data_IF_434628970756
#
_entry.id   IF_434628970756
#
_cell.length_a   1.000
_cell.length_b   1.000
_cell.length_c   1.000
_cell.angle_alpha   90.00
_cell.angle_beta   90.00
_cell.angle_gamma   90.00
#
_symmetry.space_group_name_H-M   'P 1'
#
loop_
_entity.id
_entity.type
_entity.pdbx_description
1 polymer ?
#
# COMPACT_ATOMS: atom_id res chain seq x y z
N UNK A 1 -25.61 42.00 50.64
CA UNK A 1 -24.83 40.30 50.45
C UNK A 1 -24.00 40.49 49.70
N UNK A 2 -22.62 41.07 50.04
CA UNK A 2 -21.59 41.13 49.18
C UNK A 2 -20.99 39.57 48.93
N UNK A 3 -20.84 39.48 47.85
CA UNK A 3 -20.66 38.00 47.22
C UNK A 3 -19.12 38.53 46.86
N UNK A 4 -18.46 37.34 47.60
CA UNK A 4 -16.83 37.03 47.78
C UNK A 4 -15.90 37.24 46.30
N UNK A 5 -14.88 37.95 46.22
CA UNK A 5 -14.54 37.85 44.98
C UNK A 5 -13.74 36.86 44.26
N UNK A 6 -13.72 35.43 45.56
CA UNK A 6 -13.49 34.17 44.89
C UNK A 6 -14.57 33.61 44.12
N UNK A 7 -15.81 33.79 44.84
CA UNK A 7 -17.22 33.00 44.44
C UNK A 7 -17.23 33.54 43.02
N UNK A 8 -17.04 35.06 42.62
CA UNK A 8 -17.54 35.56 40.96
C UNK A 8 -16.64 35.02 40.25
N UNK A 9 -15.55 34.53 40.21
CA UNK A 9 -14.69 34.34 39.55
C UNK A 9 -14.67 32.58 39.26
N UNK A 10 -15.53 31.72 40.27
CA UNK A 10 -16.27 30.72 39.71
C UNK A 10 -17.19 30.80 39.18
N UNK A 11 -18.15 31.54 39.26
CA UNK A 11 -19.21 31.65 38.68
C UNK A 11 -19.26 32.46 36.99
N UNK A 12 -17.97 32.79 36.66
CA UNK A 12 -17.64 32.93 35.26
C UNK A 12 -16.96 31.91 34.66
N UNK A 13 -16.57 30.90 35.67
CA UNK A 13 -15.62 30.06 35.14
C UNK A 13 -16.69 28.65 34.56
N UNK A 14 -18.02 28.43 35.39
CA UNK A 14 -19.02 27.89 35.30
C UNK A 14 -19.85 28.22 34.24
N UNK A 15 -20.46 29.25 33.84
CA UNK A 15 -21.04 30.08 32.76
C UNK A 15 -20.37 30.01 31.53
N UNK A 16 -19.15 30.47 31.52
CA UNK A 16 -18.05 29.74 30.19
C UNK A 16 -18.13 28.41 29.84
N UNK A 17 -17.69 27.53 31.04
CA UNK A 17 -17.38 26.31 30.54
C UNK A 17 -19.42 25.84 30.01
N UNK A 18 -20.50 26.50 30.59
CA UNK A 18 -21.70 26.03 29.92
C UNK A 18 -21.84 26.69 28.71
N UNK A 19 -21.37 27.52 28.32
CA UNK A 19 -21.67 28.48 27.06
C UNK A 19 -20.94 27.40 26.34
N UNK A 20 -19.62 27.24 26.30
CA UNK A 20 -18.86 26.07 25.38
C UNK A 20 -19.96 24.95 25.22
N UNK A 21 -20.03 24.16 26.46
CA UNK A 21 -21.12 22.88 25.88
C UNK A 21 -22.42 23.06 24.80
N UNK A 22 -22.79 24.68 24.79
CA UNK A 22 -24.02 24.55 23.80
C UNK A 22 -23.70 25.16 22.53
N UNK A 23 -22.25 25.28 22.62
CA UNK A 23 -21.99 25.59 21.44
C UNK A 23 -21.39 24.47 20.37
N UNK A 24 -21.00 22.62 20.92
CA UNK A 24 -20.72 21.88 20.47
C UNK A 24 -22.27 21.46 20.23
N UNK A 25 -22.94 21.22 21.13
CA UNK A 25 -23.96 20.58 20.63
C UNK A 25 -24.91 20.69 19.16
N UNK A 26 -24.85 22.15 18.98
CA UNK A 26 -25.35 22.70 17.21
C UNK A 26 -24.73 22.11 15.82
N UNK A 27 -23.80 21.59 16.03
CA UNK A 27 -23.54 20.95 14.52
C UNK A 27 -23.83 19.45 14.62
N UNK A 28 -24.77 19.03 14.83
CA UNK A 28 -25.13 17.32 14.62
C UNK A 28 -26.35 17.60 13.65
N UNK A 29 -25.89 17.58 11.99
CA UNK A 29 -26.60 17.80 10.54
C UNK A 29 -27.35 16.83 10.41
N UNK A 30 -28.35 16.50 10.19
CA UNK A 30 -28.88 15.48 9.76
C UNK A 30 -28.91 14.98 8.51
N UNK A 31 -28.42 13.59 7.87
CA UNK A 31 -28.38 13.26 6.66
C UNK A 31 -29.13 11.64 7.04
N UNK A 32 -29.99 11.51 5.93
CA UNK A 32 -30.65 10.29 5.90
C UNK A 32 -30.10 8.81 5.35
N UNK A 33 -30.74 7.88 6.65
CA UNK A 33 -30.67 6.47 6.32
C UNK A 33 -31.55 6.07 5.39
N UNK A 34 -31.13 5.05 4.39
CA UNK A 34 -31.99 3.78 3.70
C UNK A 34 -31.82 2.63 4.18
N UNK A 35 -33.28 2.05 4.61
CA UNK A 35 -33.41 0.77 5.08
C UNK A 35 -32.59 -0.73 4.28
N UNK A 36 -32.65 -1.05 5.57
CA UNK A 36 -32.09 -2.44 5.61
C UNK A 36 -33.04 -3.32 4.27
N UNK A 37 -32.40 -4.28 3.55
CA UNK A 37 -34.00 -5.21 3.46
C UNK A 37 -33.63 -6.41 3.23
N UNK A 38 -33.14 -7.65 4.67
CA UNK A 38 -33.39 -8.75 4.74
C UNK A 38 -34.14 -9.74 3.79
N UNK A 39 -33.37 -10.53 3.01
CA UNK A 39 -33.49 -11.83 2.82
C UNK A 39 -33.25 -13.20 2.37
N UNK A 40 -33.32 -13.62 3.33
CA UNK A 40 -32.92 -14.94 3.57
C UNK A 40 -33.92 -15.99 2.17
N UNK A 41 -32.83 -16.54 1.62
CA UNK A 41 -33.83 -18.05 1.20
C UNK A 41 -32.71 -19.24 1.37
N UNK A 42 -33.27 -19.76 1.81
CA UNK A 42 -33.04 -21.35 2.91
C UNK A 42 -33.76 -22.22 1.13
N UNK A 43 -33.06 -23.07 0.79
CA UNK A 43 -32.78 -23.97 0.16
C UNK A 43 -32.37 -25.51 0.32
N UNK A 44 -32.86 -26.02 1.07
CA UNK A 44 -33.29 -27.67 1.04
C UNK A 44 -32.57 -28.47 0.25
N UNK A 45 -32.27 -29.79 1.30
CA UNK A 45 -31.71 -31.27 1.25
C UNK A 45 -32.40 -32.07 -0.65
N UNK A 46 -31.54 -32.25 -0.58
CA UNK A 46 -31.90 -33.63 -1.27
C UNK A 46 -30.86 -34.99 -1.65
N UNK A 47 -31.23 -35.44 -0.22
CA UNK A 47 -30.11 -37.28 -0.03
C UNK A 47 -31.15 -37.62 -1.26
N UNK A 48 -30.05 -38.54 -2.05
CA UNK A 48 -30.12 -40.32 -2.58
C UNK A 48 -28.63 -40.29 -3.36
N UNK A 49 -28.14 -41.39 -3.22
CA UNK A 49 -28.95 -43.15 -2.22
C UNK A 49 -27.43 -43.67 -2.57
N UNK A 50 -27.74 -44.65 -1.33
CA UNK A 50 -26.89 -45.91 -1.32
C UNK A 50 -26.73 -46.57 -2.36
N UNK A 51 -25.55 -46.97 -2.59
CA UNK A 51 -24.99 -48.56 -3.25
C UNK A 51 -23.85 -49.24 -2.74
N UNK A 52 -24.12 -50.12 -2.08
CA UNK A 52 -23.15 -51.10 -1.12
C UNK A 52 -22.37 -51.74 -2.31
N UNK A 53 -21.04 -51.87 -2.41
CA UNK A 53 -20.57 -53.06 -2.64
C UNK A 53 -19.30 -53.56 -1.86
N UNK A 54 -19.65 -54.36 -1.94
CA UNK A 54 -18.09 -55.07 -0.71
C UNK A 54 -17.30 -56.22 -1.50
N UNK A 55 -15.77 -55.70 -0.93
CA UNK A 55 -14.50 -57.17 -1.08
C UNK A 55 -13.83 -56.43 -2.19
N UNK A 56 -12.39 -56.20 -1.72
CA UNK A 56 -11.27 -57.28 -1.84
C UNK A 56 -9.98 -56.05 -0.73
N UNK A 57 -9.47 -57.15 -0.07
CA UNK A 57 -8.26 -56.57 0.39
C UNK A 57 -7.04 -55.89 -1.11
N UNK A 58 -6.93 -55.05 -0.92
CA UNK A 58 -5.48 -54.79 -1.77
C UNK A 58 -4.93 -53.66 -1.26
N UNK A 59 -3.53 -54.49 -1.11
CA UNK A 59 -2.27 -53.91 -0.01
C UNK A 59 -2.44 -52.27 -0.13
N UNK A 60 -1.43 -52.14 1.08
CA UNK A 60 -1.67 -50.72 1.46
C UNK A 60 -0.29 -50.14 0.96
N UNK A 61 -0.98 -49.24 -0.69
CA UNK A 61 -0.14 -48.41 -1.50
C UNK A 61 -0.01 -46.69 -0.90
N UNK A 62 0.91 -47.32 0.14
CA UNK A 62 1.62 -45.35 0.44
C UNK A 62 1.47 -44.91 -0.83
N UNK A 63 0.08 -43.87 -1.09
CA UNK A 63 -0.08 -42.84 -2.03
C UNK A 63 0.51 -42.06 -1.41
N UNK A 64 1.36 -41.28 -1.82
CA UNK A 64 2.34 -40.63 -1.96
C UNK A 64 1.78 -38.93 -1.87
N UNK A 65 1.44 -38.64 -1.11
CA UNK A 65 0.53 -37.47 -1.05
C UNK A 65 1.64 -36.52 -1.61
N UNK A 66 1.64 -35.89 -2.42
CA UNK A 66 2.32 -34.88 -3.18
C UNK A 66 2.70 -33.62 -2.10
N UNK A 67 3.43 -33.68 -0.75
CA UNK A 67 3.60 -33.19 0.10
C UNK A 67 4.19 -31.70 -0.70
N UNK A 68 3.15 -30.65 -0.83
CA UNK A 68 3.67 -29.58 -1.11
C UNK A 68 4.74 -29.10 -0.48
N UNK A 69 5.52 -28.35 -1.04
CA UNK A 69 6.59 -27.27 -0.60
C UNK A 69 6.34 -27.23 1.09
N UNK A 70 7.20 -27.07 1.31
CA UNK A 70 6.95 -26.08 2.89
C UNK A 70 6.62 -24.65 2.30
N UNK A 71 5.58 -24.32 3.22
CA UNK A 71 5.26 -22.45 2.61
C UNK A 71 6.43 -21.16 3.01
N UNK A 72 7.26 -21.81 3.62
CA UNK A 72 8.55 -20.88 3.97
C UNK A 72 9.84 -20.80 3.11
N UNK A 73 9.43 -22.36 2.15
CA UNK A 73 10.47 -22.21 1.29
C UNK A 73 9.97 -21.46 0.02
N UNK A 74 8.76 -21.86 -0.06
CA UNK A 74 7.83 -21.06 -1.20
C UNK A 74 8.04 -19.40 -1.25
N UNK A 75 8.06 -18.89 -0.22
CA UNK A 75 7.76 -17.81 0.16
C UNK A 75 9.39 -17.15 0.09
N UNK A 76 10.18 -17.82 0.57
CA UNK A 76 11.81 -17.46 0.06
C UNK A 76 12.08 -17.42 -0.98
N UNK A 77 12.17 -18.48 -1.66
CA UNK A 77 11.60 -18.33 -3.20
C UNK A 77 11.20 -17.04 -3.86
N UNK A 78 9.93 -16.95 -3.62
CA UNK A 78 9.14 -15.83 -4.15
C UNK A 78 9.84 -14.45 -3.87
N UNK A 79 10.19 -14.68 -2.65
CA UNK A 79 11.20 -13.32 -1.85
C UNK A 79 12.46 -12.66 -2.94
N UNK A 80 13.15 -14.13 -3.18
CA UNK A 80 14.84 -14.15 -3.45
C UNK A 80 14.61 -13.29 -5.08
N UNK A 81 13.53 -13.58 -5.94
CA UNK A 81 13.31 -12.88 -6.97
C UNK A 81 12.52 -11.51 -7.21
N UNK A 82 12.08 -11.22 -6.16
CA UNK A 82 10.70 -9.93 -6.20
C UNK A 82 11.94 -8.66 -6.36
N UNK A 83 11.20 -7.64 -6.29
CA UNK A 83 11.88 -6.18 -6.18
C UNK A 83 12.23 -6.13 -5.00
N UNK A 84 11.39 -6.27 -3.72
CA UNK A 84 11.95 -5.94 -2.41
C UNK A 84 13.64 -7.02 -2.16
N UNK A 85 13.66 -8.18 -2.77
CA UNK A 85 14.84 -8.62 -2.43
C UNK A 85 16.34 -8.07 -2.92
N UNK A 86 16.00 -6.85 -4.28
CA UNK A 86 17.12 -6.70 -5.13
C UNK A 86 16.70 -5.35 -5.98
N UNK A 87 16.50 -4.42 -4.82
CA UNK A 87 15.95 -2.99 -5.12
C UNK A 87 17.67 -2.61 -4.70
N UNK A 88 18.19 -1.57 -5.62
CA UNK A 88 18.99 -0.61 -5.50
C UNK A 88 18.81 0.81 -6.25
N UNK A 89 18.98 1.60 -5.79
CA UNK A 89 18.18 2.70 -5.89
C UNK A 89 19.44 3.86 -6.02
N UNK A 90 19.05 4.78 -6.96
CA UNK A 90 20.05 5.85 -6.80
C UNK A 90 18.98 7.25 -7.03
N UNK A 91 19.45 8.66 -7.16
CA UNK A 91 19.02 9.44 -7.37
C UNK A 91 19.69 10.40 -8.69
N UNK A 92 19.25 11.40 -9.21
CA UNK A 92 19.60 11.81 -10.14
C UNK A 92 20.91 12.60 -9.99
N UNK A 93 21.37 12.84 -8.94
CA UNK A 93 22.77 13.19 -8.30
C UNK A 93 24.00 11.56 -8.49
N UNK A 94 23.52 10.19 -8.38
CA UNK A 94 23.84 9.74 -8.10
C UNK A 94 23.94 8.57 -6.54
N UNK A 95 23.62 9.63 -5.76
CA UNK A 95 23.33 9.39 -4.22
C UNK A 95 22.06 8.17 -4.31
N UNK A 96 22.43 7.35 -3.03
CA UNK A 96 21.60 6.73 -2.25
C UNK A 96 20.96 6.25 -1.07
N UNK A 97 21.70 7.62 -0.32
CA UNK A 97 21.65 7.08 1.56
C UNK A 97 20.34 7.50 1.93
N UNK A 98 19.87 8.43 1.29
CA UNK A 98 18.30 8.54 1.65
C UNK A 98 17.56 7.63 1.15
N UNK A 99 17.72 7.54 0.18
CA UNK A 99 17.11 6.33 -0.40
C UNK A 99 16.79 4.44 -0.06
N UNK A 100 18.04 4.07 1.13
CA UNK A 100 18.11 3.15 1.84
C UNK A 100 17.34 3.18 2.91
N UNK A 101 16.62 4.58 3.48
CA UNK A 101 15.27 4.13 4.86
C UNK A 101 14.40 3.21 4.03
N UNK A 102 14.21 3.25 3.09
CA UNK A 102 13.09 2.18 2.33
C UNK A 102 13.34 0.61 1.44
N UNK A 103 14.98 1.28 0.90
CA UNK A 103 14.99 0.01 0.12
C UNK A 103 16.40 -0.80 0.52
N UNK A 104 17.05 -0.16 1.49
CA UNK A 104 18.37 -1.00 2.57
C UNK A 104 17.71 -0.42 3.88
N UNK A 105 16.77 -0.79 4.49
CA UNK A 105 16.74 0.07 5.87
C UNK A 105 17.92 -0.57 7.38
N UNK A 106 18.81 -1.56 6.76
CA UNK A 106 19.39 -1.54 7.65
C UNK A 106 20.45 -1.54 7.32
N UNK A 107 21.42 -0.94 6.01
CA UNK A 107 22.20 0.26 6.09
C UNK A 107 21.28 1.11 6.38
N UNK A 108 20.67 2.16 6.26
CA UNK A 108 20.16 3.24 6.65
C UNK A 108 20.40 3.12 8.59
N UNK A 109 19.91 2.47 9.58
CA UNK A 109 20.13 2.74 10.67
C UNK A 109 21.46 2.55 11.52
N UNK A 110 21.57 3.35 12.73
CA UNK A 110 22.55 3.98 13.22
C UNK A 110 22.91 2.14 13.89
N UNK A 111 24.50 2.21 13.96
CA UNK A 111 25.28 0.73 14.73
C UNK A 111 24.82 1.10 16.05
N UNK A 112 24.98 -0.20 16.89
CA UNK A 112 25.16 -0.32 17.94
C UNK A 112 26.81 0.91 18.76
N UNK A 113 27.63 0.82 18.19
CA UNK A 113 28.68 0.90 18.47
C UNK A 113 28.68 3.00 18.24
N UNK A 114 27.39 3.13 17.38
CA UNK A 114 27.12 4.71 17.18
C UNK A 114 26.04 5.06 18.34
N UNK A 115 25.28 3.91 19.09
CA UNK A 115 23.58 4.46 19.64
C UNK A 115 24.34 4.32 21.19
N UNK A 116 24.48 5.60 22.02
CA UNK A 116 25.00 5.84 23.10
C UNK A 116 24.43 4.95 24.05
N UNK A 117 24.68 4.87 25.50
CA UNK A 117 23.79 3.11 26.29
C UNK A 117 22.80 3.95 27.13
N UNK A 118 22.57 5.17 27.11
CA UNK A 118 22.08 5.63 27.80
C UNK A 118 20.86 6.59 26.75
N UNK A 119 19.71 6.38 26.95
CA UNK A 119 18.62 7.03 25.64
C UNK A 119 18.71 8.72 26.71
N UNK A 120 19.19 8.81 27.37
CA UNK A 120 19.04 9.96 28.50
C UNK A 120 19.31 11.41 27.82
N UNK A 121 20.14 11.27 26.72
CA UNK A 121 21.08 11.96 25.91
C UNK A 121 20.59 12.06 24.66
N UNK A 122 19.65 12.89 24.84
CA UNK A 122 19.24 13.26 23.00
C UNK A 122 19.65 14.46 22.36
N UNK A 123 21.15 14.43 22.45
CA UNK A 123 21.76 15.31 22.02
C UNK A 123 23.16 14.40 21.59
N UNK A 124 23.03 13.30 21.04
CA UNK A 124 24.22 13.22 20.59
C UNK A 124 24.27 13.18 18.97
N UNK A 125 25.37 13.73 18.20
CA UNK A 125 25.51 13.83 17.00
C UNK A 125 25.82 12.72 16.39
N UNK A 126 24.96 12.09 15.16
CA UNK A 126 25.20 11.37 14.67
C UNK A 126 26.55 11.09 13.69
N UNK A 127 27.27 10.70 13.19
CA UNK A 127 28.53 11.20 11.98
C UNK A 127 27.37 11.43 10.91
N UNK A 128 27.73 12.35 10.49
CA UNK A 128 26.71 12.59 8.86
C UNK A 128 26.82 11.57 8.25
N UNK A 129 26.05 10.48 7.59
CA UNK A 129 26.53 9.22 6.85
C UNK A 129 26.81 9.56 5.21
N UNK A 130 27.82 8.58 5.15
CA UNK A 130 27.84 8.97 3.35
C UNK A 130 26.81 9.00 2.10
N UNK A 131 26.67 9.73 1.55
CA UNK A 131 26.13 9.94 0.87
C UNK A 131 25.31 9.00 -0.36
N UNK A 132 26.29 7.74 -0.49
CA UNK A 132 26.83 7.02 -1.55
C UNK A 132 26.29 5.67 -0.66
N UNK A 133 26.03 4.37 -0.70
CA UNK A 133 26.51 3.26 0.12
C UNK A 133 26.52 2.44 -1.52
N UNK A 134 27.56 1.51 -1.52
CA UNK A 134 27.97 0.54 -2.81
C UNK A 134 27.33 -0.14 -2.75
N UNK A 135 26.81 -1.31 -3.43
CA UNK A 135 26.04 -1.75 -4.08
C UNK A 135 26.37 -3.47 -2.87
N UNK A 136 27.67 -3.44 -2.88
CA UNK A 136 28.18 -4.59 -2.54
C UNK A 136 27.59 -4.64 -0.91
N UNK A 137 27.80 -3.53 -0.65
CA UNK A 137 27.50 -3.12 1.29
C UNK A 137 25.92 -3.02 1.40
N UNK A 138 25.22 -2.88 -0.06
CA UNK A 138 23.46 -2.77 0.31
C UNK A 138 22.69 -4.33 1.05
N UNK A 139 22.14 -3.63 1.75
CA UNK A 139 21.19 -4.85 2.38
C UNK A 139 19.67 -4.56 2.02
N UNK A 140 19.83 -5.21 1.04
CA UNK A 140 17.81 -5.52 0.34
C UNK A 140 17.03 -5.19 1.99
N UNK A 141 15.59 -5.40 1.32
CA UNK A 141 14.94 -5.67 2.69
C UNK A 141 14.80 -6.68 2.90
N UNK A 142 15.15 -7.06 3.72
CA UNK A 142 14.79 -8.68 5.07
C UNK A 142 13.80 -9.09 5.14
N UNK A 143 13.29 -10.38 5.44
CA UNK A 143 12.30 -10.65 6.15
C UNK A 143 11.83 -10.64 7.46
N UNK A 144 13.11 -10.31 8.28
CA UNK A 144 13.01 -9.16 10.11
C UNK A 144 12.04 -8.13 9.75
N UNK A 145 12.15 -7.04 8.70
CA UNK A 145 11.67 -6.31 8.62
C UNK A 145 10.04 -6.31 8.77
N UNK A 146 9.47 -7.40 8.48
CA UNK A 146 8.28 -7.40 8.23
C UNK A 146 7.77 -8.89 9.00
N UNK A 147 8.12 -9.53 9.57
CA UNK A 147 8.27 -11.10 10.21
C UNK A 147 9.10 -11.05 11.67
N UNK A 148 8.96 -11.19 12.66
CA UNK A 148 9.97 -11.80 13.88
C UNK A 148 10.49 -12.93 13.97
N UNK A 149 11.84 -12.95 14.15
CA UNK A 149 12.11 -14.27 14.23
C UNK A 149 12.10 -14.80 15.77
N UNK A 150 12.15 -16.06 16.22
CA UNK A 150 11.87 -16.72 17.39
C UNK A 150 13.62 -16.52 17.92
N UNK A 151 13.33 -17.22 19.06
CA UNK A 151 15.48 -17.44 19.75
C UNK A 151 16.38 -18.42 19.48
N UNK A 152 15.32 -19.31 18.34
CA UNK A 152 16.26 -20.28 17.39
C UNK A 152 16.61 -19.78 16.30
N UNK A 153 15.79 -18.57 15.67
CA UNK A 153 15.89 -17.70 14.08
C UNK A 153 15.07 -17.97 13.16
N UNK A 154 14.06 -18.76 13.96
CA UNK A 154 12.79 -19.12 12.53
C UNK A 154 12.01 -18.11 12.37
N UNK A 155 11.42 -17.49 11.64
CA UNK A 155 10.84 -16.65 10.90
C UNK A 155 9.25 -17.34 11.31
N UNK A 156 8.23 -15.85 12.25
CA UNK A 156 7.49 -16.38 12.61
C UNK A 156 6.31 -16.02 11.45
N UNK A 157 5.09 -16.50 11.15
CA UNK A 157 4.36 -16.33 10.33
C UNK A 157 3.50 -14.95 10.34
N UNK A 158 3.57 -14.30 11.73
CA UNK A 158 2.75 -13.26 11.74
C UNK A 158 3.43 -11.69 11.76
N UNK A 159 2.68 -11.20 11.41
CA UNK A 159 3.44 -9.74 10.74
C UNK A 159 3.85 -9.12 12.23
N UNK A 160 4.98 -8.18 11.83
CA UNK A 160 5.59 -7.09 12.96
C UNK A 160 6.16 -6.32 12.22
N UNK A 161 6.76 -4.65 13.10
CA UNK A 161 7.37 -4.30 12.52
C UNK A 161 9.16 -3.83 12.93
N UNK A 162 9.95 -4.54 12.49
CA UNK A 162 11.32 -4.15 13.19
C UNK A 162 11.68 -2.78 13.54
N UNK A 163 11.25 -1.51 14.18
CA UNK A 163 11.61 -0.47 14.81
C UNK A 163 13.35 -0.21 14.50
N UNK A 164 13.82 -1.24 15.70
CA UNK A 164 15.17 -0.92 15.99
C UNK A 164 15.98 -2.13 15.39
N UNK A 165 16.32 -2.44 14.23
CA UNK A 165 17.12 -3.74 13.94
C UNK A 165 18.62 -4.05 14.78
N UNK A 166 19.38 -2.76 14.78
CA UNK A 166 20.68 -2.92 16.30
C UNK A 166 20.25 -3.71 17.42
N UNK A 167 18.81 -4.00 18.24
CA UNK A 167 18.58 -4.39 19.14
C UNK A 167 17.33 -5.54 18.73
N UNK A 168 17.20 -5.94 17.36
CA UNK A 168 15.91 -7.08 17.53
C UNK A 168 14.63 -6.44 18.37
N UNK A 169 14.29 -5.45 18.28
CA UNK A 169 13.27 -4.75 19.13
C UNK A 169 12.16 -4.56 17.81
N UNK A 170 11.34 -5.24 18.01
CA UNK A 170 9.49 -5.26 17.08
C UNK A 170 8.31 -4.44 17.56
N UNK A 171 8.24 -3.74 17.02
CA UNK A 171 6.44 -2.82 17.37
C UNK A 171 5.32 -4.23 16.62
N UNK A 172 4.24 -4.02 17.39
CA UNK A 172 3.25 -4.39 17.10
C UNK A 172 2.21 -3.52 15.52
N UNK A 173 1.83 -4.12 14.66
CA UNK A 173 1.18 -3.56 13.81
C UNK A 173 -0.25 -3.91 13.45
N UNK A 174 -1.04 -3.31 13.24
CA UNK A 174 -2.29 -3.70 13.65
C UNK A 174 -3.18 -4.54 11.95
N UNK A 175 -2.30 -4.45 11.08
CA UNK A 175 -2.06 -4.79 9.69
C UNK A 175 -1.07 -4.75 8.55
N UNK A 176 -1.55 -5.49 7.78
CA UNK A 176 -0.35 -5.72 6.85
C UNK A 176 -0.54 -4.64 5.76
N UNK A 177 -1.29 -3.18 5.88
CA UNK A 177 -1.42 -2.06 4.89
C UNK A 177 -0.87 -1.25 5.99
N UNK A 178 -0.60 -1.18 7.68
CA UNK A 178 0.00 -0.52 8.22
C UNK A 178 1.62 -0.95 8.47
N UNK A 179 1.86 -2.59 7.98
CA UNK A 179 3.08 -2.29 8.03
C UNK A 179 3.53 -2.15 6.71
N UNK A 180 3.03 -2.14 5.43
CA UNK A 180 3.47 -2.06 4.32
C UNK A 180 4.11 -0.35 4.18
N UNK A 181 2.83 0.35 4.92
CA UNK A 181 2.79 2.04 4.76
C UNK A 181 4.03 2.71 5.64
N UNK A 182 4.94 1.73 6.31
CA UNK A 182 6.05 2.01 7.29
C UNK A 182 7.21 2.21 5.63
N UNK A 183 7.09 1.95 4.56
CA UNK A 183 8.10 2.00 3.62
C UNK A 183 7.31 3.08 2.29
N UNK A 184 5.97 2.68 1.94
CA UNK A 184 5.13 3.03 1.30
C UNK A 184 4.42 4.40 1.34
N UNK A 185 4.66 4.80 2.32
CA UNK A 185 3.84 6.16 2.99
C UNK A 185 5.49 6.95 2.61
N UNK A 186 5.11 7.43 1.12
CA UNK A 186 6.28 8.17 0.09
C UNK A 186 6.05 9.54 0.35
N UNK A 187 5.09 10.21 1.10
CA UNK A 187 4.77 11.86 0.90
C UNK A 187 6.10 12.54 1.06
N UNK A 188 6.24 13.32 0.11
CA UNK A 188 6.97 14.21 0.32
C UNK A 188 8.60 13.39 -0.26
N UNK A 189 8.66 12.35 -0.44
CA UNK A 189 10.18 11.54 -1.34
C UNK A 189 9.80 12.24 -2.99
N UNK A 190 10.80 12.69 -2.97
CA UNK A 190 11.23 13.25 -4.70
C UNK A 190 11.43 12.04 -5.49
N UNK A 191 10.40 11.85 -6.57
CA UNK A 191 10.07 11.06 -7.88
C UNK A 191 9.59 9.64 -7.43
N UNK A 192 8.72 10.06 -6.22
CA UNK A 192 8.47 9.01 -5.63
C UNK A 192 6.63 9.20 -5.71
N UNK A 193 5.95 7.66 -6.31
CA UNK A 193 4.59 7.90 -6.77
C UNK A 193 3.68 8.00 -4.93
N UNK A 194 2.65 8.44 -4.80
CA UNK A 194 1.78 8.24 -3.65
C UNK A 194 1.09 7.54 -3.61
N UNK A 195 0.69 6.48 -2.72
CA UNK A 195 0.06 5.77 -2.18
C UNK A 195 -1.30 5.64 -1.21
N UNK A 196 -2.68 5.99 -2.20
CA UNK A 196 -3.62 6.59 -1.92
C UNK A 196 -4.89 5.77 -2.05
N UNK A 197 -4.87 4.72 -0.69
CA UNK A 197 -6.28 3.84 -1.71
C UNK A 197 -7.41 4.44 -1.07
N UNK A 198 -8.19 4.42 -1.68
CA UNK A 198 -9.76 5.11 -1.82
C UNK A 198 -10.55 4.57 -2.77
N UNK A 199 -12.05 5.61 -2.58
CA UNK A 199 -13.29 4.83 -3.49
C UNK A 199 -13.16 3.67 -2.95
N UNK A 200 -13.83 3.21 -4.01
CA UNK A 200 -14.46 1.24 -3.87
C UNK A 200 -13.33 0.54 -3.43
N UNK A 201 -12.57 0.28 -2.89
CA UNK A 201 -11.46 -0.51 -2.58
C UNK A 201 -10.68 0.05 -1.21
N UNK A 202 -11.30 1.02 -0.83
CA UNK A 202 -10.37 1.85 0.64
C UNK A 202 -10.40 0.92 1.70
N UNK A 203 -11.58 0.01 1.64
CA UNK A 203 -11.60 -1.06 2.79
C UNK A 203 -10.33 -2.41 2.74
N UNK A 204 -10.28 -2.58 1.36
CA UNK A 204 -9.02 -3.90 0.89
C UNK A 204 -7.68 -3.10 2.14
N UNK A 205 -6.98 -4.85 2.43
CA UNK A 205 -5.70 -4.51 2.49
C UNK A 205 -4.80 -4.69 1.07
N UNK A 206 -3.67 -4.31 1.91
CA UNK A 206 -2.33 -4.31 0.37
C UNK A 206 -2.38 -5.93 -0.07
N UNK A 207 -2.38 -6.69 0.62
CA UNK A 207 -2.07 -8.15 0.48
C UNK A 207 -3.19 -8.37 -0.13
N UNK A 208 -4.56 -8.34 -0.79
CA UNK A 208 -5.58 -8.82 -1.40
C UNK A 208 -5.33 -7.41 -2.83
N UNK A 209 -4.37 -7.27 -3.44
CA UNK A 209 -4.30 -7.00 -4.63
C UNK A 209 -2.67 -7.62 -4.53
N UNK A 210 -1.70 -7.15 -4.07
CA UNK A 210 -0.39 -7.34 -3.82
C UNK A 210 -0.13 -8.89 -3.18
N UNK A 211 0.67 -9.55 -3.47
CA UNK A 211 1.95 -10.76 -2.93
C UNK A 211 3.03 -9.69 -2.38
N UNK A 212 3.34 -9.60 -1.16
CA UNK A 212 4.42 -9.26 -0.59
C UNK A 212 5.41 -9.88 -0.95
N UNK A 213 5.79 -11.07 -1.08
CA UNK A 213 7.16 -12.18 -1.21
C UNK A 213 7.52 -12.23 -2.76
N UNK A 214 5.93 -11.95 -3.93
CA UNK A 214 6.82 -11.53 -5.22
C UNK A 214 6.89 -10.51 -5.73
N UNK A 215 6.00 -9.56 -4.81
CA UNK A 215 5.75 -8.23 -5.28
C UNK A 215 4.78 -8.06 -6.97
N UNK A 216 3.75 -9.63 -7.48
CA UNK A 216 3.31 -9.32 -8.33
C UNK A 216 1.57 -8.74 -7.69
N UNK A 217 1.24 -8.03 -8.74
CA UNK A 217 -0.31 -6.92 -8.39
C UNK A 217 -1.49 -7.58 -9.74
N UNK A 218 -2.31 -7.43 -9.29
CA UNK A 218 -3.53 -8.15 -10.41
C UNK A 218 -4.66 -7.54 -10.11
N UNK A 219 -5.74 -6.96 -10.56
CA UNK A 219 -6.76 -7.21 -10.64
C UNK A 219 -7.66 -8.02 -10.39
N UNK A 220 -7.58 -9.24 -11.20
CA UNK A 220 -8.11 -10.48 -11.77
C UNK A 220 -7.52 -11.76 -10.77
N UNK A 221 -7.31 -10.79 -9.26
CA UNK A 221 -6.90 -12.44 -8.06
C UNK A 221 -8.01 -13.04 -7.56
N UNK A 222 -8.18 -14.26 -7.69
CA UNK A 222 -9.26 -15.29 -7.30
C UNK A 222 -10.45 -14.46 -8.23
N UNK A 223 -11.25 -14.41 -7.36
CA UNK A 223 -13.34 -13.91 -8.14
C UNK A 223 -13.03 -12.68 -8.03
N UNK A 224 -12.18 -11.56 -7.97
CA UNK A 224 -12.42 -10.09 -7.99
C UNK A 224 -13.25 -9.52 -9.34
N UNK A 225 -12.37 -9.62 -10.86
CA UNK A 225 -12.03 -9.54 -11.48
C UNK A 225 -12.12 -10.22 -12.64
N UNK A 226 -11.86 -11.43 -12.83
CA UNK A 226 -11.67 -12.51 -13.22
C UNK A 226 -12.54 -12.79 -14.75
N UNK A 227 -13.70 -12.38 -14.86
CA UNK A 227 -14.46 -12.47 -16.31
C UNK A 227 -14.20 -10.90 -17.18
N UNK A 228 -13.56 -9.96 -16.76
CA UNK A 228 -13.75 -8.53 -16.96
C UNK A 228 -13.46 -8.44 -18.36
N UNK A 229 -11.92 -9.54 -18.40
CA UNK A 229 -11.42 -9.68 -19.83
C UNK A 229 -12.10 -10.95 -20.75
N UNK A 230 -13.05 -11.76 -20.09
CA UNK A 230 -13.41 -12.64 -20.78
C UNK A 230 -14.87 -12.75 -21.69
N UNK A 231 -15.66 -11.05 -21.97
CA UNK A 231 -16.30 -10.62 -22.54
C UNK A 231 -16.14 -9.13 -23.04
N UNK A 232 -14.66 -9.07 -24.04
CA UNK A 232 -14.26 -7.79 -24.38
C UNK A 232 -15.01 -7.40 -25.14
N UNK A 233 -16.07 -7.45 -25.71
CA UNK A 233 -17.48 -7.05 -26.59
C UNK A 233 -18.05 -6.48 -26.10
N UNK A 234 -18.18 -6.78 -24.80
CA UNK A 234 -19.61 -6.19 -24.00
C UNK A 234 -19.22 -5.11 -23.20
N UNK A 235 -18.34 -4.64 -22.72
CA UNK A 235 -17.52 -3.70 -21.83
C UNK A 235 -16.55 -2.89 -22.29
N UNK A 236 -17.41 -1.32 -23.07
CA UNK A 236 -16.57 -0.70 -23.46
C UNK A 236 -15.23 -0.48 -22.86
N UNK A 237 -14.48 -0.25 -23.96
CA UNK A 237 -13.08 -0.08 -23.30
C UNK A 237 -11.99 -1.18 -23.06
N UNK A 238 -12.65 -2.13 -23.20
CA UNK A 238 -12.52 -3.55 -22.48
C UNK A 238 -12.30 -4.39 -23.70
N UNK A 239 -11.51 -3.88 -25.15
CA UNK A 239 -11.56 -5.12 -26.54
C UNK A 239 -9.85 -4.71 -26.62
N UNK A 240 -9.52 -5.38 -27.82
CA UNK A 240 -8.13 -5.53 -28.05
C UNK A 240 -6.77 -3.99 -28.06
N UNK A 241 -7.80 -3.37 -28.53
CA UNK A 241 -7.61 -1.63 -28.51
C UNK A 241 -6.77 -1.36 -27.45
N UNK A 242 -7.36 -1.73 -26.08
CA UNK A 242 -6.86 -1.21 -25.02
C UNK A 242 -6.14 -2.29 -24.12
N UNK A 243 -6.14 -3.46 -24.87
CA UNK A 243 -5.00 -4.42 -24.38
C UNK A 243 -3.35 -3.99 -23.36
N UNK A 244 -2.94 -3.02 -24.17
CA UNK A 244 -1.99 -2.16 -23.49
C UNK A 244 -1.80 -0.98 -22.48
N UNK A 245 -3.30 -0.87 -21.87
CA UNK A 245 -3.78 0.02 -21.14
C UNK A 245 -4.21 -1.01 -19.89
N UNK A 246 -3.09 -0.11 -18.68
CA UNK A 246 -3.82 -0.41 -17.44
C UNK A 246 -4.96 -0.29 -16.96
N UNK A 247 -5.51 -0.75 -16.17
CA UNK A 247 -6.95 -0.46 -15.94
C UNK A 247 -6.71 0.18 -14.60
N UNK A 248 -5.78 0.93 -13.99
CA UNK A 248 -5.68 2.01 -13.51
C UNK A 248 -5.73 3.20 -14.68
N UNK A 249 -5.26 3.24 -15.47
CA UNK A 249 -5.25 4.07 -16.49
C UNK A 249 -6.69 4.41 -16.94
N UNK A 250 -7.30 4.33 -17.00
CA UNK A 250 -8.67 4.37 -17.03
C UNK A 250 -9.48 4.45 -16.15
N UNK A 251 -9.23 3.54 -14.83
CA UNK A 251 -10.19 3.58 -13.66
C UNK A 251 -9.73 4.43 -12.21
N UNK A 252 -8.65 4.84 -12.95
CA UNK A 252 -8.42 6.10 -11.96
C UNK A 252 -8.98 7.23 -11.71
N UNK A 253 -9.37 7.80 -10.36
CA UNK A 253 -10.45 8.33 -9.38
C UNK A 253 -9.54 9.64 -9.04
N UNK A 254 -8.02 9.49 -9.06
CA UNK A 254 -7.17 10.73 -8.17
C UNK A 254 -6.66 11.71 -9.37
N UNK A 255 -7.17 11.62 -10.35
CA UNK A 255 -7.25 12.78 -11.08
C UNK A 255 -5.69 12.74 -12.15
N UNK A 256 -4.59 12.09 -11.89
CA UNK A 256 -3.70 12.23 -12.60
C UNK A 256 -3.41 12.04 -13.96
N UNK A 257 -2.45 12.26 -14.41
CA UNK A 257 -1.99 12.60 -15.84
C UNK A 257 -1.77 10.61 -16.46
N UNK A 258 -2.55 10.97 -17.63
CA UNK A 258 -2.41 9.25 -18.17
C UNK A 258 -1.56 9.35 -19.81
N UNK A 259 -0.87 8.13 -19.78
CA UNK A 259 -0.05 8.48 -20.88
C UNK A 259 0.67 7.08 -20.83
N UNK A 260 1.66 6.51 -22.47
CA UNK A 260 2.42 5.61 -22.33
C UNK A 260 3.71 5.41 -21.55
N UNK A 261 3.85 4.48 -20.25
CA UNK A 261 5.03 4.49 -19.84
C UNK A 261 6.60 4.71 -21.23
N UNK A 262 7.55 5.19 -21.01
CA UNK A 262 8.57 5.66 -22.09
C UNK A 262 9.37 3.80 -21.88
N UNK A 263 9.39 3.32 -20.51
CA UNK A 263 10.33 2.16 -20.39
C UNK A 263 9.15 1.09 -21.02
N UNK A 264 8.02 0.44 -20.90
CA UNK A 264 7.39 -0.59 -21.23
C UNK A 264 6.31 -0.10 -22.38
N UNK A 265 5.78 1.18 -22.66
CA UNK A 265 5.00 1.36 -23.69
C UNK A 265 3.84 0.70 -23.25
N UNK A 266 3.42 0.37 -22.19
CA UNK A 266 1.91 0.39 -21.64
C UNK A 266 1.44 1.44 -21.07
N UNK A 267 -0.09 2.22 -21.50
CA UNK A 267 -0.57 3.59 -21.02
C UNK A 267 -1.06 3.01 -19.51
N UNK A 268 -0.07 3.99 -18.59
CA UNK A 268 -0.50 3.89 -17.27
C UNK A 268 -0.60 4.97 -17.17
N UNK A 269 -1.19 5.52 -15.21
CA UNK A 269 -1.41 6.68 -14.81
C UNK A 269 0.56 7.46 -14.54
N UNK A 270 0.42 8.70 -14.21
CA UNK A 270 1.21 9.15 -13.56
C UNK A 270 0.85 10.47 -12.47
N UNK A 271 1.86 9.54 -11.60
CA UNK A 271 2.07 10.26 -10.37
C UNK A 271 2.50 11.37 -9.82
N UNK A 272 1.62 12.44 -9.26
CA UNK A 272 2.43 13.77 -9.59
C UNK A 272 3.50 13.64 -7.87
N UNK A 273 4.95 14.25 -7.57
CA UNK A 273 5.80 14.44 -6.56
C UNK A 273 6.02 15.94 -6.56
N UNK A 274 6.42 16.26 -5.30
CA UNK A 274 6.62 17.44 -4.87
C UNK A 274 7.88 17.38 -3.77
N UNK A 275 8.76 18.11 -3.49
CA UNK A 275 9.84 18.34 -2.78
C UNK A 275 10.32 19.74 -2.55
N UNK A 276 10.50 20.19 -1.19
CA UNK A 276 11.19 21.28 -1.07
C UNK A 276 12.45 21.28 -0.61
N UNK A 277 13.23 21.95 -2.01
CA UNK A 277 14.77 22.15 -1.41
C UNK A 277 15.26 23.41 -1.27
N UNK A 278 16.25 23.01 -0.26
CA UNK A 278 16.59 24.57 0.35
C UNK A 278 17.72 24.64 -0.62
N UNK A 279 17.68 26.32 -0.77
CA UNK A 279 19.25 26.60 -1.65
C UNK A 279 20.09 27.37 -0.78
N UNK A 280 19.48 27.77 0.11
CA UNK A 280 20.50 28.82 1.61
C UNK A 280 19.81 28.29 3.17
N UNK A 281 20.21 29.23 3.94
CA UNK A 281 19.84 28.97 5.14
C UNK A 281 18.12 29.46 5.56
N UNK A 282 17.71 30.20 4.39
CA UNK A 282 16.35 30.75 4.50
C UNK A 282 15.34 30.65 3.90
N UNK A 283 16.01 30.40 2.48
CA UNK A 283 15.30 30.02 1.17
C UNK A 283 15.18 28.39 0.86
N UNK A 284 14.01 28.42 0.26
CA UNK A 284 13.59 26.95 -0.19
C UNK A 284 13.12 27.39 -1.65
N UNK A 285 12.79 26.50 -2.52
CA UNK A 285 11.91 25.89 -3.91
C UNK A 285 11.44 24.85 -3.94
N UNK A 286 10.42 25.04 -3.91
CA UNK A 286 9.70 23.69 -4.83
C UNK A 286 9.99 22.70 -6.08
N UNK A 287 10.38 21.59 -5.94
CA UNK A 287 10.62 20.99 -6.92
C UNK A 287 9.14 20.08 -7.47
N UNK A 288 9.13 19.89 -8.50
CA UNK A 288 7.71 18.99 -8.75
C UNK A 288 8.05 18.15 -9.86
N UNK A 289 7.64 17.25 -10.24
CA UNK A 289 7.81 16.68 -11.53
C UNK A 289 6.32 15.29 -11.21
N UNK A 290 6.47 14.28 -12.58
CA UNK A 290 5.68 13.13 -12.56
C UNK A 290 6.71 11.91 -13.08
N UNK A 291 5.78 10.58 -12.27
CA UNK A 291 6.29 9.58 -13.00
C UNK A 291 5.66 8.47 -12.97
N UNK A 292 6.20 7.65 -14.27
CA UNK A 292 5.02 7.06 -14.15
C UNK A 292 4.59 6.09 -13.03
N UNK A 293 3.59 5.34 -12.39
CA UNK A 293 3.04 4.66 -11.17
C UNK A 293 1.10 4.43 -11.49
N UNK A 294 0.98 3.79 -11.06
CA UNK A 294 -0.94 2.64 -11.11
C UNK A 294 -1.35 4.13 -10.13
N UNK A 295 -2.30 4.33 -10.30
CA UNK A 295 -3.12 4.74 -9.00
C UNK A 295 -3.56 4.02 -8.14
N UNK A 296 -3.46 4.16 -7.24
CA UNK A 296 -4.54 2.97 -6.17
C UNK A 296 -5.79 3.88 -5.43
N UNK A 297 -5.96 5.03 -6.07
CA UNK A 297 -7.32 5.18 -5.75
C UNK A 297 -8.54 5.10 -7.37
N UNK A 298 -9.08 3.97 -6.72
CA UNK A 298 -10.17 3.43 -8.44
C UNK A 298 -11.42 3.55 -8.25
N UNK A 299 -11.87 4.03 -8.95
CA UNK A 299 -13.19 4.47 -9.13
C UNK A 299 -13.91 3.71 -10.33
N UNK A 300 -14.88 3.77 -10.19
CA UNK A 300 -15.76 2.95 -11.40
C UNK A 300 -16.16 3.48 -12.71
N UNK A 301 -16.34 5.14 -12.89
CA UNK A 301 -16.36 5.88 -13.51
C UNK A 301 -14.77 5.89 -14.26
N UNK A 302 -14.90 5.40 -16.14
CA UNK A 302 -14.10 5.57 -16.74
C UNK A 302 -14.09 7.13 -17.29
N UNK A 303 -12.90 8.12 -17.30
CA UNK A 303 -13.43 9.19 -18.48
C UNK A 303 -12.53 9.20 -19.30
N UNK A 304 -13.27 8.35 -20.58
CA UNK A 304 -12.72 8.48 -21.75
C UNK A 304 -11.84 9.71 -23.08
N UNK A 305 -12.47 10.68 -21.82
CA UNK A 305 -11.40 12.14 -22.86
C UNK A 305 -10.15 12.39 -22.52
N UNK A 306 -9.78 11.29 -21.49
CA UNK A 306 -8.49 11.81 -20.88
C UNK A 306 -7.38 11.24 -22.20
N UNK A 307 -7.63 10.21 -22.85
CA UNK A 307 -7.21 9.80 -23.94
C UNK A 307 -7.91 10.11 -25.42
N UNK A 308 -9.08 10.20 -25.53
CA UNK A 308 -9.76 10.52 -26.66
C UNK A 308 -10.01 12.00 -27.05
N UNK A 309 -9.32 13.12 -26.71
CA UNK A 309 -9.73 14.42 -27.01
C UNK A 309 -8.73 14.93 -28.44
N UNK A 310 -9.38 16.07 -29.05
CA UNK A 310 -8.55 16.70 -29.88
C UNK A 310 -7.58 17.17 -29.93
N UNK A 311 -6.25 16.92 -30.65
CA UNK A 311 -4.68 17.03 -30.57
C UNK A 311 -4.13 16.65 -29.61
N UNK A 312 -4.77 15.00 -29.14
CA UNK A 312 -3.62 14.50 -28.28
C UNK A 312 -2.69 14.16 -28.84
N UNK A 313 -1.60 14.32 -28.18
CA UNK A 313 -0.17 14.00 -29.00
C UNK A 313 0.21 12.17 -29.83
N UNK A 314 -0.47 11.68 -28.64
CA UNK A 314 -0.43 10.45 -30.08
C UNK A 314 -1.42 9.90 -30.92
N UNK A 315 -1.85 11.07 -31.48
CA UNK A 315 -2.55 10.98 -32.79
C UNK A 315 -3.73 9.77 -32.28
N UNK A 316 -4.34 9.40 -31.21
CA UNK A 316 -5.57 8.86 -30.76
C UNK A 316 -6.98 9.39 -31.32
N UNK A 317 -7.61 8.79 -31.54
CA UNK A 317 -8.83 9.11 -32.37
C UNK A 317 -10.07 9.98 -31.05
N UNK A 318 -10.43 11.34 -31.34
CA UNK A 318 -11.66 11.70 -30.48
C UNK A 318 -12.79 10.86 -30.63
N UNK A 319 -13.28 10.01 -31.08
CA UNK A 319 -14.44 9.10 -31.66
C UNK A 319 -14.60 8.37 -30.62
N UNK A 320 -14.81 8.04 -29.74
CA UNK A 320 -15.56 6.67 -28.40
C UNK A 320 -16.37 6.76 -29.72
N UNK A 321 -16.43 5.21 -30.09
CA UNK A 321 -17.57 4.77 -31.04
C UNK A 321 -18.31 3.42 -29.71
N UNK A 322 -19.88 3.47 -29.52
CA UNK A 322 -20.12 2.65 -28.67
C UNK A 322 -20.56 1.69 -29.62
N UNK A 323 -20.31 0.37 -29.27
CA UNK A 323 -21.15 -0.50 -30.03
C UNK A 323 -22.41 -0.72 -30.30
#
# INVERSE_FOLDING_TARGET
MFMNRTRIGQWILIVSLLFAMVLVAGCQSSGDQPASSNQVSEATDMNIGSTSNSGEESEDSDSGEAQGLDPLVVAQQEWEISAHASSFVTDSEGNNNACARCHAPNNWMPTLEDIPESCQACKFELPVPPSFIQESEWQHVLCLYCHEADKKGNIQPEVSWLEIPALEEYSEVESHSELCLKCHNTENVPEHGQVVVDSVHIDMQCTECHSPHNTTTTCMNGDCHSEVLSDTDQILGHDDDHKDVSCAACHDNAGWDVGPDPETGIWTTFSPWSHEVMIGEADSILQSGTIPFSSHDIGLEVNCERCHFSGNPWELTESVEIP
#
